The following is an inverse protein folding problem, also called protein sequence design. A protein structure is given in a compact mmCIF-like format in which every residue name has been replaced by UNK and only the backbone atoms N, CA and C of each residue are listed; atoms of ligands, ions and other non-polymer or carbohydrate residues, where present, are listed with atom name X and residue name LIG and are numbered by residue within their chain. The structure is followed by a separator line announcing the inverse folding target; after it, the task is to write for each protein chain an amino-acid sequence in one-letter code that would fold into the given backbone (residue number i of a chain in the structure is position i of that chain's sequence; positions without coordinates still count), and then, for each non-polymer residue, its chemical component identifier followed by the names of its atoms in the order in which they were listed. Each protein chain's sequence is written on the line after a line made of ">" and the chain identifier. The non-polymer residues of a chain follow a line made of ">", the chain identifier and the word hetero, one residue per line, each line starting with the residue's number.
data_IF_116796425418
#
_entry.id   IF_116796425418
#
_cell.length_a   1.000
_cell.length_b   1.000
_cell.length_c   1.000
_cell.angle_alpha   90.00
_cell.angle_beta   90.00
_cell.angle_gamma   90.00
#
_symmetry.space_group_name_H-M   'P 1'
#
loop_
_entity.id
_entity.type
_entity.pdbx_description
1 polymer ?
#
# COMPACT_ATOMS: atom_id res chain seq x y z
N UNK A 1 14.06 -7.92 -14.00
CA UNK A 1 14.26 -8.43 -12.50
C UNK A 1 16.22 -7.80 -12.03
N UNK A 2 16.44 -7.29 -11.49
CA UNK A 2 17.63 -7.47 -10.70
C UNK A 2 18.51 -8.28 -10.65
N UNK A 3 19.59 -8.86 -11.89
CA UNK A 3 20.30 -9.69 -11.09
C UNK A 3 21.16 -9.47 -9.89
N UNK A 4 21.01 -10.42 -9.19
CA UNK A 4 21.35 -11.21 -7.97
C UNK A 4 23.15 -10.29 -7.68
N UNK A 5 23.75 -10.56 -8.83
CA UNK A 5 24.97 -9.41 -9.10
C UNK A 5 24.70 -8.43 -8.94
N UNK A 6 24.16 -7.31 -9.37
CA UNK A 6 23.69 -5.98 -9.65
C UNK A 6 23.20 -5.67 -8.11
N UNK A 7 22.85 -6.62 -7.22
CA UNK A 7 22.20 -6.38 -5.75
C UNK A 7 23.34 -6.17 -5.04
N UNK A 8 24.16 -6.87 -5.05
CA UNK A 8 25.28 -7.57 -4.23
C UNK A 8 26.12 -6.45 -4.75
N UNK A 9 26.72 -5.69 -5.94
CA UNK A 9 27.72 -4.46 -6.15
C UNK A 9 26.78 -2.86 -5.73
N UNK A 10 25.32 -2.81 -5.65
CA UNK A 10 24.89 -1.90 -5.17
C UNK A 10 25.04 -2.08 -3.65
N UNK A 11 24.69 -3.34 -3.00
CA UNK A 11 25.01 -3.73 -1.70
C UNK A 11 26.59 -3.14 -0.97
N UNK A 12 27.51 -3.63 -1.71
CA UNK A 12 28.90 -2.85 -1.31
C UNK A 12 29.09 -1.90 -1.72
N UNK A 13 28.59 -0.82 -2.92
CA UNK A 13 28.40 0.39 -2.77
C UNK A 13 27.79 1.34 -2.01
N UNK A 14 27.03 1.14 -1.00
CA UNK A 14 26.17 1.46 0.05
C UNK A 14 26.93 1.04 1.20
N UNK A 15 27.65 -0.23 1.37
CA UNK A 15 28.33 -0.13 2.58
C UNK A 15 29.58 0.54 2.45
N UNK A 16 30.33 0.52 1.87
CA UNK A 16 31.21 1.74 1.72
C UNK A 16 31.24 2.99 1.94
N UNK A 17 29.93 3.73 1.98
CA UNK A 17 29.62 4.66 2.62
C UNK A 17 29.44 4.61 4.43
N UNK A 18 28.41 3.34 4.59
CA UNK A 18 28.89 2.56 5.78
C UNK A 18 27.55 1.56 5.53
N UNK A 19 27.70 0.41 6.73
CA UNK A 19 27.30 -0.21 7.11
C UNK A 19 25.76 -0.53 7.43
N UNK A 20 25.05 1.05 7.41
CA UNK A 20 23.84 0.94 7.13
C UNK A 20 23.25 1.86 6.60
N UNK A 21 23.69 2.23 5.27
CA UNK A 21 23.59 3.61 4.47
C UNK A 21 22.51 3.44 3.63
N UNK A 22 21.69 3.98 3.06
CA UNK A 22 20.66 3.57 2.47
C UNK A 22 20.17 4.96 1.66
N UNK A 23 20.23 4.78 0.38
CA UNK A 23 19.43 6.24 -0.37
C UNK A 23 18.13 6.30 -0.63
N UNK A 24 17.52 5.09 -0.12
CA UNK A 24 15.85 5.42 0.02
C UNK A 24 15.89 6.34 0.99
N UNK A 25 16.45 6.42 1.88
CA UNK A 25 16.32 7.18 3.34
C UNK A 25 16.12 8.88 3.02
N UNK A 26 17.39 8.93 1.82
CA UNK A 26 16.95 10.63 1.30
C UNK A 26 15.95 10.57 0.19
N UNK A 27 16.08 9.51 -0.73
CA UNK A 27 15.22 9.90 -2.25
C UNK A 27 14.06 9.74 -2.34
N UNK A 28 13.30 8.79 -0.71
CA UNK A 28 12.12 8.79 -1.17
C UNK A 28 11.41 9.34 0.00
N UNK A 29 9.60 9.84 -0.18
CA UNK A 29 8.93 10.34 0.99
C UNK A 29 7.55 10.15 0.86
N UNK A 30 7.18 9.51 1.72
CA UNK A 30 5.71 9.78 1.74
C UNK A 30 5.16 10.35 2.61
N UNK A 31 3.98 11.13 2.21
CA UNK A 31 3.78 12.57 3.07
C UNK A 31 2.13 12.39 3.02
N UNK A 32 1.63 12.47 4.50
CA UNK A 32 0.19 12.75 4.45
C UNK A 32 -0.49 14.20 4.88
N UNK A 33 -0.36 14.67 3.55
CA UNK A 33 -0.96 16.50 4.27
C UNK A 33 -2.00 16.62 4.91
N UNK A 34 -3.12 15.58 5.18
CA UNK A 34 -4.31 15.66 5.58
C UNK A 34 -3.82 15.28 6.92
N UNK A 35 -2.95 14.59 7.56
CA UNK A 35 -2.42 14.32 9.34
C UNK A 35 -1.38 14.98 9.33
N UNK A 36 -0.52 15.50 8.63
CA UNK A 36 0.60 16.25 8.57
C UNK A 36 1.66 15.16 9.23
N UNK A 37 1.99 14.31 8.50
CA UNK A 37 2.79 13.43 8.70
C UNK A 37 3.83 12.87 7.66
N UNK A 38 4.55 12.26 7.57
CA UNK A 38 5.43 12.21 6.61
C UNK A 38 6.62 10.82 7.15
N UNK A 39 7.13 9.95 6.17
CA UNK A 39 7.81 8.91 6.84
C UNK A 39 9.07 8.70 5.03
N UNK A 40 10.18 7.70 5.38
CA UNK A 40 10.99 7.84 4.66
C UNK A 40 11.09 6.56 3.36
N UNK A 41 10.19 5.55 4.00
CA UNK A 41 9.87 4.57 3.50
C UNK A 41 8.79 3.72 3.78
N UNK A 42 8.13 3.02 3.41
CA UNK A 42 6.73 2.16 4.22
C UNK A 42 7.27 1.43 5.21
N UNK A 43 8.06 0.56 5.38
CA UNK A 43 8.35 -0.19 6.41
C UNK A 43 9.05 0.70 7.59
N UNK A 44 9.21 2.39 7.38
CA UNK A 44 9.54 2.83 8.81
C UNK A 44 8.34 3.75 9.15
N UNK A 45 7.81 3.97 10.77
CA UNK A 45 6.98 4.26 11.09
C UNK A 45 7.02 5.74 10.68
N UNK A 46 5.84 6.45 10.32
CA UNK A 46 5.55 8.07 9.90
C UNK A 46 5.44 9.00 11.23
N UNK A 47 5.64 9.67 11.05
CA UNK A 47 6.03 11.22 12.30
C UNK A 47 5.79 12.15 12.10
N UNK A 48 5.12 13.21 12.88
CA UNK A 48 4.86 14.50 12.06
C UNK A 48 6.06 15.51 11.71
N UNK A 49 4.83 16.16 10.99
CA UNK A 49 5.53 17.15 10.38
C UNK A 49 6.01 18.14 11.75
N UNK A 50 6.74 18.78 11.93
CA UNK A 50 7.23 19.94 12.72
C UNK A 50 6.92 21.32 12.32
N UNK A 51 7.50 21.27 11.20
CA UNK A 51 7.36 22.69 10.70
C UNK A 51 7.80 22.81 9.16
N UNK A 52 6.88 22.91 8.41
CA UNK A 52 6.43 22.72 6.74
C UNK A 52 7.02 24.20 6.28
N UNK A 53 7.82 24.68 7.16
CA UNK A 53 8.15 26.29 6.18
C UNK A 53 8.89 25.75 4.83
N UNK A 54 8.58 26.73 4.03
CA UNK A 54 9.54 26.44 3.20
C UNK A 54 8.92 25.59 1.97
N UNK A 55 8.24 24.40 2.20
CA UNK A 55 8.34 23.24 2.19
C UNK A 55 8.83 22.44 2.10
N UNK A 56 10.12 22.26 2.17
CA UNK A 56 11.49 21.02 2.03
C UNK A 56 10.95 20.60 3.94
N UNK A 57 10.56 21.35 4.57
CA UNK A 57 9.97 20.63 5.82
C UNK A 57 9.37 19.24 5.96
N UNK A 58 8.43 19.15 4.60
CA UNK A 58 7.64 17.82 4.51
C UNK A 58 8.14 16.68 4.60
N UNK A 59 10.21 16.77 3.58
CA UNK A 59 10.60 15.42 3.69
C UNK A 59 11.96 15.82 4.75
N UNK A 60 12.35 16.68 4.94
CA UNK A 60 13.25 17.67 5.25
C UNK A 60 13.15 17.49 7.17
N UNK A 61 12.28 16.81 7.67
CA UNK A 61 12.03 16.85 9.15
C UNK A 61 13.56 16.69 9.81
N UNK A 62 13.84 17.28 11.22
CA UNK A 62 14.68 17.12 12.17
C UNK A 62 14.62 15.55 12.72
N UNK A 63 13.74 15.28 12.47
CA UNK A 63 13.90 13.48 13.10
C UNK A 63 14.49 12.53 11.62
N UNK A 64 13.96 13.29 10.31
CA UNK A 64 14.94 12.08 9.12
C UNK A 64 16.34 12.72 9.32
N UNK A 65 16.72 13.97 9.20
CA UNK A 65 17.70 14.51 9.64
C UNK A 65 18.64 13.58 10.45
N UNK A 66 18.47 13.82 11.13
CA UNK A 66 18.69 12.73 12.74
C UNK A 66 19.19 11.49 12.44
N UNK A 67 17.95 10.67 11.52
CA UNK A 67 18.35 9.27 11.10
C UNK A 67 19.20 9.09 9.98
N UNK A 68 19.38 9.97 9.00
CA UNK A 68 20.34 9.97 8.20
C UNK A 68 21.80 10.28 8.70
N UNK A 69 22.29 11.11 9.63
CA UNK A 69 22.90 11.43 10.70
C UNK A 69 23.47 9.96 11.28
N UNK A 70 22.55 8.87 11.49
CA UNK A 70 22.82 7.99 12.34
C UNK A 70 23.38 7.18 11.28
N UNK A 71 22.48 7.02 9.98
CA UNK A 71 22.73 6.18 8.97
C UNK A 71 24.41 6.48 8.45
N UNK A 72 25.03 7.93 8.33
CA UNK A 72 26.15 8.04 7.83
C UNK A 72 27.43 7.82 8.70
N UNK A 73 26.84 7.66 10.17
CA UNK A 73 28.29 7.05 11.35
C UNK A 73 28.04 5.61 11.51
N UNK A 74 27.49 4.84 10.66
CA UNK A 74 27.25 3.48 10.76
C UNK A 74 26.25 2.67 11.88
N UNK A 75 25.16 3.51 12.43
CA UNK A 75 24.08 3.55 13.25
C UNK A 75 23.19 2.94 12.96
N UNK A 76 22.36 2.22 12.94
CA UNK A 76 21.01 1.71 12.61
C UNK A 76 19.84 2.55 13.20
N UNK A 77 19.43 3.07 12.49
CA UNK A 77 18.04 3.81 13.15
C UNK A 77 16.96 2.66 13.36
N UNK A 78 16.07 2.99 14.58
CA UNK A 78 15.48 1.71 15.22
C UNK A 78 14.24 1.81 13.99
N UNK A 79 13.51 2.40 12.96
CA UNK A 79 12.46 2.21 12.68
C UNK A 79 12.67 1.67 11.31
N UNK A 80 14.13 1.19 10.73
CA UNK A 80 14.43 0.44 9.82
C UNK A 80 14.68 -1.01 10.43
N UNK A 81 14.32 -1.50 11.08
CA UNK A 81 14.89 -2.81 11.92
C UNK A 81 14.20 -4.03 10.83
N UNK A 82 12.73 -3.66 10.13
CA UNK A 82 12.60 -4.69 8.93
C UNK A 82 13.79 -5.47 8.08
N UNK A 83 14.57 -4.21 7.86
CA UNK A 83 15.60 -4.31 6.79
C UNK A 83 17.05 -4.97 7.49
N UNK A 84 17.12 -5.00 8.90
CA UNK A 84 17.82 -5.56 9.41
C UNK A 84 17.75 -6.78 9.85
N UNK A 85 16.25 -7.54 9.89
CA UNK A 85 16.37 -8.49 9.90
C UNK A 85 16.57 -9.26 8.72
N UNK A 86 16.22 -8.53 7.72
CA UNK A 86 16.18 -8.90 6.23
C UNK A 86 17.63 -9.48 5.83
N UNK A 87 18.29 -8.74 6.23
CA UNK A 87 20.22 -9.06 6.13
C UNK A 87 20.70 -10.05 7.29
N UNK A 88 20.61 -9.67 8.55
CA UNK A 88 20.66 -11.35 9.17
C UNK A 88 20.19 -12.09 8.78
N UNK A 89 19.28 -12.55 7.90
CA UNK A 89 18.84 -13.87 7.11
C UNK A 89 19.19 -14.01 5.78
N UNK A 90 20.54 -13.44 5.66
CA UNK A 90 21.46 -13.58 4.38
C UNK A 90 20.13 -13.07 3.50
N UNK A 91 19.84 -12.68 3.09
CA UNK A 91 18.58 -12.08 2.39
C UNK A 91 18.90 -10.31 1.79
N UNK A 92 18.80 -10.19 0.89
CA UNK A 92 18.88 -8.34 0.41
C UNK A 92 17.18 -7.93 0.38
N UNK A 93 17.62 -6.70 1.58
CA UNK A 93 16.43 -5.78 1.97
C UNK A 93 16.00 -4.69 1.14
N UNK A 94 14.94 -4.31 1.47
CA UNK A 94 14.13 -2.98 0.95
C UNK A 94 15.40 -1.82 0.77
N UNK A 95 16.64 -1.74 1.85
CA UNK A 95 17.56 -1.04 1.61
C UNK A 95 18.07 -1.23 0.12
N UNK A 96 18.57 -2.34 -0.18
CA UNK A 96 19.69 -2.58 -0.91
C UNK A 96 18.73 -2.25 -2.82
N UNK A 97 17.27 -2.87 -2.37
CA UNK A 97 16.54 -2.93 -4.06
C UNK A 97 15.80 -1.52 -3.91
N UNK A 98 15.44 -0.77 -3.29
CA UNK A 98 15.05 0.55 -3.21
C UNK A 98 16.21 1.70 -3.88
N UNK A 99 17.66 1.39 -3.73
CA UNK A 99 18.48 2.13 -3.75
C UNK A 99 19.29 1.70 -5.51
N UNK A 100 19.21 0.56 -5.54
CA UNK A 100 19.28 0.11 -7.05
C UNK A 100 18.07 0.60 -7.86
N UNK A 101 16.89 0.34 -7.63
CA UNK A 101 16.10 1.35 -8.50
C UNK A 101 16.46 2.88 -9.20
N UNK A 102 15.82 2.87 -10.25
CA UNK A 102 16.54 4.00 -11.15
C UNK A 102 16.23 5.58 -10.41
N UNK A 103 14.84 5.43 -9.61
CA UNK A 103 14.44 6.78 -8.64
C UNK A 103 16.03 7.27 -7.64
N UNK A 104 16.53 6.17 -7.51
CA UNK A 104 17.70 6.32 -6.38
C UNK A 104 19.04 5.81 -6.79
N UNK A 105 19.19 5.06 -7.46
CA UNK A 105 21.19 4.59 -7.92
C UNK A 105 21.44 5.80 -8.41
N UNK A 106 21.19 6.28 -9.42
CA UNK A 106 22.51 7.35 -9.89
C UNK A 106 22.52 8.66 -8.32
N UNK A 107 21.69 8.87 -7.32
CA UNK A 107 21.94 9.50 -5.80
C UNK A 107 22.89 10.10 -5.66
N UNK A 108 23.88 8.80 -5.23
CA UNK A 108 25.04 8.97 -4.34
C UNK A 108 25.30 10.00 -3.99
N UNK A 109 26.21 10.70 -5.62
CA UNK A 109 27.15 11.61 -4.93
C UNK A 109 26.32 12.91 -4.97
N UNK A 110 25.27 13.08 -5.18
CA UNK A 110 24.19 14.27 -4.71
C UNK A 110 24.30 13.87 -2.88
N UNK A 111 23.63 12.95 -2.76
CA UNK A 111 23.44 12.56 -1.01
C UNK A 111 24.69 12.25 -0.33
N UNK A 112 25.92 12.15 -0.94
CA UNK A 112 27.33 12.32 -0.30
C UNK A 112 27.42 13.58 -0.23
N UNK A 113 27.31 14.64 -1.13
CA UNK A 113 27.59 16.30 -1.43
C UNK A 113 26.78 17.17 -0.34
N UNK A 114 25.45 16.47 0.02
CA UNK A 114 24.45 16.99 0.97
C UNK A 114 24.91 16.95 2.32
N UNK A 115 25.95 15.60 2.05
CA UNK A 115 26.65 15.86 4.31
C UNK A 115 25.62 15.35 5.20
N UNK A 116 24.43 16.25 5.05
CA UNK A 116 23.36 15.92 6.20
C UNK A 116 21.76 15.89 5.68
N UNK A 117 21.60 16.35 4.07
CA UNK A 117 20.85 16.33 3.66
C UNK A 117 19.36 17.49 3.91
N UNK A 118 19.48 18.48 4.52
CA UNK A 118 19.14 20.15 5.13
C UNK A 118 18.50 20.44 3.28
N UNK A 119 17.97 20.20 3.01
CA UNK A 119 16.95 20.46 1.77
C UNK A 119 17.48 19.35 0.22
N UNK A 120 17.38 18.18 0.60
CA UNK A 120 17.56 17.27 -0.26
C UNK A 120 16.16 17.11 -1.18
N UNK A 121 16.32 17.11 -2.22
CA UNK A 121 14.71 16.84 -2.50
C UNK A 121 14.46 15.03 -2.88
N UNK A 122 13.38 14.36 -2.45
CA UNK A 122 12.96 12.97 -3.15
C UNK A 122 12.95 13.11 -4.84
N UNK A 123 13.62 11.67 -4.90
CA UNK A 123 13.06 11.28 -6.42
C UNK A 123 11.58 10.47 -6.60
N UNK A 124 11.45 10.05 -5.38
CA UNK A 124 10.47 9.49 -5.14
C UNK A 124 9.25 9.62 -3.91
N UNK A 125 8.00 10.47 -4.49
CA UNK A 125 7.23 10.96 -3.51
C UNK A 125 5.90 10.09 -4.40
N UNK A 126 5.37 9.98 -2.68
CA UNK A 126 4.19 9.16 -2.54
C UNK A 126 3.16 10.37 -2.12
N UNK A 127 2.29 10.92 -2.39
CA UNK A 127 1.34 11.80 -1.67
C UNK A 127 -0.07 11.91 -1.03
N UNK A 128 -0.64 11.89 0.05
CA UNK A 128 -1.81 12.02 0.24
C UNK A 128 -2.43 12.94 0.83
N UNK A 129 -3.21 13.64 -0.24
CA UNK A 129 -3.57 14.91 0.29
C UNK A 129 -4.91 14.95 1.63
N UNK A 130 -6.18 13.97 1.40
CA UNK A 130 -7.07 13.66 2.49
C UNK A 130 -7.40 12.49 2.52
N UNK A 131 -7.92 12.08 3.74
CA UNK A 131 -8.56 11.05 4.06
C UNK A 131 -9.73 10.42 3.98
N UNK A 132 -10.41 11.45 2.78
CA UNK A 132 -11.84 11.46 2.15
C UNK A 132 -11.50 9.85 1.66
N UNK A 133 -12.60 8.97 1.79
CA UNK A 133 -12.69 7.40 1.17
C UNK A 133 -14.32 6.86 1.60
N UNK A 134 -14.64 6.74 0.43
CA UNK A 134 -16.22 6.15 0.45
C UNK A 134 -16.49 4.79 0.63
N UNK A 135 -15.38 3.90 0.72
CA UNK A 135 -15.68 2.72 1.45
C UNK A 135 -14.97 2.38 3.15
N UNK A 136 -15.43 1.43 3.45
CA UNK A 136 -15.48 1.25 4.73
C UNK A 136 -14.87 -0.38 5.03
N UNK A 137 -13.47 -0.46 4.01
CA UNK A 137 -12.38 -1.92 4.08
C UNK A 137 -12.34 -2.56 5.32
N UNK A 138 -12.42 -4.01 5.58
CA UNK A 138 -12.41 -4.55 6.84
C UNK A 138 -11.16 -4.28 7.70
N UNK A 139 -9.90 -3.92 6.97
CA UNK A 139 -8.86 -4.02 7.42
C UNK A 139 -7.97 -2.35 7.45
N UNK A 140 -9.07 -1.80 6.76
CA UNK A 140 -8.33 -0.35 6.65
C UNK A 140 -8.92 0.42 8.23
N UNK A 141 -8.95 1.78 8.00
CA UNK A 141 -9.20 2.77 9.12
C UNK A 141 -9.87 3.79 9.41
N UNK A 142 -9.89 4.26 10.27
CA UNK A 142 -10.19 5.90 10.52
C UNK A 142 -9.21 6.75 10.14
N UNK A 143 -8.16 6.54 10.36
CA UNK A 143 -7.15 7.82 9.79
C UNK A 143 -7.33 7.73 8.14
N UNK A 144 -7.23 6.70 7.56
CA UNK A 144 -7.07 6.47 6.02
C UNK A 144 -8.66 6.25 5.55
N UNK A 145 -9.94 6.26 6.18
CA UNK A 145 -11.20 6.80 5.83
C UNK A 145 -12.14 7.61 6.68
N UNK A 146 -12.35 8.40 5.87
CA UNK A 146 -13.82 9.60 6.74
C UNK A 146 -15.09 8.71 7.15
N UNK A 147 -15.21 8.03 5.78
CA UNK A 147 -16.37 6.98 6.63
C UNK A 147 -16.10 5.92 7.29
N UNK A 148 -14.84 5.15 7.71
CA UNK A 148 -14.35 4.31 8.57
C UNK A 148 -14.42 5.43 9.93
N UNK A 149 -14.02 6.94 10.11
CA UNK A 149 -14.25 7.98 11.10
C UNK A 149 -15.55 7.96 11.28
N UNK A 150 -16.32 8.57 10.88
CA UNK A 150 -18.12 8.44 11.44
C UNK A 150 -18.35 7.23 11.59
N UNK A 151 -17.87 5.58 10.86
CA UNK A 151 -18.51 4.45 12.06
C UNK A 151 -18.29 4.58 13.49
N UNK A 152 -16.92 4.75 13.57
CA UNK A 152 -16.17 5.07 14.71
C UNK A 152 -16.66 6.05 16.08
N UNK A 153 -17.15 7.21 14.98
CA UNK A 153 -17.91 7.86 16.33
C UNK A 153 -19.18 7.46 16.50
N UNK A 154 -19.70 7.08 15.88
CA UNK A 154 -21.33 6.65 15.98
C UNK A 154 -21.37 5.50 17.22
N UNK A 155 -20.14 4.57 16.49
CA UNK A 155 -20.61 3.28 17.35
C UNK A 155 -19.86 2.76 18.26
N UNK A 156 -18.20 3.60 18.42
CA UNK A 156 -17.67 3.70 19.42
C UNK A 156 -16.86 2.46 18.87
N UNK A 157 -15.60 1.85 20.02
CA UNK A 157 -14.59 0.96 19.12
C UNK A 157 -14.92 -0.49 18.74
N UNK A 158 -14.35 -1.30 18.01
CA UNK A 158 -14.77 -2.57 17.48
C UNK A 158 -14.18 -3.52 18.99
N UNK A 159 -15.28 -4.62 19.00
CA UNK A 159 -15.05 -5.09 20.76
C UNK A 159 -13.78 -6.11 20.65
N UNK A 160 -12.73 -5.58 20.25
CA UNK A 160 -11.43 -6.46 20.50
C UNK A 160 -10.40 -6.09 21.54
N UNK A 161 -9.86 -7.32 22.03
CA UNK A 161 -8.11 -7.04 23.22
C UNK A 161 -7.56 -5.99 23.05
N UNK A 162 -6.91 -5.97 21.87
CA UNK A 162 -6.55 -4.69 21.49
C UNK A 162 -7.85 -3.99 20.83
N UNK A 163 -8.50 -3.44 21.37
CA UNK A 163 -9.23 -2.56 21.15
C UNK A 163 -8.86 -1.85 19.63
N UNK A 164 -9.66 -2.36 18.57
CA UNK A 164 -8.74 -1.25 17.53
C UNK A 164 -8.43 -0.12 17.87
N UNK A 165 -9.29 0.45 18.10
CA UNK A 165 -9.14 1.96 19.26
C UNK A 165 -7.92 2.55 19.70
N UNK A 166 -8.01 1.65 20.92
CA UNK A 166 -6.21 1.99 21.46
C UNK A 166 -5.65 1.54 20.71
N UNK A 167 -5.10 0.64 19.68
CA UNK A 167 -4.27 0.69 18.95
C UNK A 167 -3.82 1.24 18.11
N UNK A 168 -4.97 2.27 17.80
CA UNK A 168 -5.22 3.08 16.44
C UNK A 168 -4.72 4.60 16.81
N UNK A 169 -5.57 4.72 18.36
CA UNK A 169 -5.32 6.34 19.11
C UNK A 169 -3.57 6.27 19.16
N UNK A 170 -3.31 5.47 19.86
CA UNK A 170 -1.66 5.35 19.91
C UNK A 170 -0.92 5.05 18.59
N UNK A 171 -1.27 4.88 17.07
CA UNK A 171 -0.19 4.38 16.31
C UNK A 171 -0.44 5.40 15.09
N UNK A 172 -1.97 6.05 14.72
CA UNK A 172 -2.59 6.84 13.78
C UNK A 172 -3.19 7.96 13.96
N UNK A 173 -2.77 8.73 13.64
CA UNK A 173 -3.14 10.40 14.24
C UNK A 173 -4.41 10.89 13.27
N UNK A 174 -5.32 11.35 13.90
CA UNK A 174 -6.58 11.90 13.72
C UNK A 174 -6.05 13.34 12.12
N UNK A 175 -7.39 13.02 11.58
CA UNK A 175 -6.64 14.46 10.52
C UNK A 175 -6.47 15.65 11.03
N UNK A 176 -5.77 16.54 10.77
CA UNK A 176 -5.20 17.60 11.66
C UNK A 176 -6.91 18.91 11.31
N UNK A 177 -6.86 19.80 12.03
CA UNK A 177 -7.91 20.48 11.97
C UNK A 177 -7.67 21.42 10.15
N UNK A 178 -8.69 21.86 9.99
CA UNK A 178 -8.70 22.37 8.46
C UNK A 178 -7.55 23.42 8.11
N UNK A 179 -7.56 24.26 9.25
CA UNK A 179 -6.16 24.87 9.11
C UNK A 179 -4.99 25.07 9.30
N UNK A 180 -4.86 23.62 9.58
CA UNK A 180 -3.56 22.84 9.73
C UNK A 180 -3.20 22.36 8.65
N UNK A 181 -4.29 21.38 8.25
CA UNK A 181 -4.12 20.57 6.76
C UNK A 181 -3.91 21.55 5.87
N UNK A 182 -4.63 22.83 5.62
CA UNK A 182 -4.57 24.08 4.53
C UNK A 182 -2.63 24.34 4.58
N UNK A 183 -2.33 24.61 5.63
CA UNK A 183 -0.97 24.98 5.79
C UNK A 183 0.18 23.69 5.48
N UNK A 184 -0.45 22.79 5.31
CA UNK A 184 0.95 21.57 4.67
C UNK A 184 0.35 21.57 3.20
N UNK A 185 -1.16 21.89 2.50
CA UNK A 185 -1.39 21.84 1.04
C UNK A 185 -0.39 23.17 0.79
N UNK A 186 -0.45 24.24 1.26
CA UNK A 186 0.30 25.52 0.65
C UNK A 186 1.99 25.04 0.96
N UNK A 187 2.28 24.47 1.87
CA UNK A 187 3.50 24.56 1.87
C UNK A 187 3.89 23.00 1.25
N UNK A 188 3.06 22.66 0.33
CA UNK A 188 3.73 21.97 -0.75
C UNK A 188 3.56 22.11 -2.29
N UNK A 189 2.70 23.46 -2.33
CA UNK A 189 2.49 24.23 -3.45
C UNK A 189 3.43 25.19 -3.60
N UNK A 190 3.82 25.83 -2.23
CA UNK A 190 5.00 26.52 -2.34
C UNK A 190 6.44 25.82 -2.64
N UNK A 191 6.61 24.25 -2.60
CA UNK A 191 7.77 23.54 -2.79
C UNK A 191 7.40 22.53 -4.19
N UNK A 192 6.38 22.68 -4.67
CA UNK A 192 5.92 22.17 -6.26
C UNK A 192 7.27 22.68 -7.28
N UNK A 193 7.21 23.77 -7.46
CA UNK A 193 7.70 24.47 -8.61
C UNK A 193 9.53 23.75 -8.44
N UNK A 194 10.03 23.60 -7.40
CA UNK A 194 11.35 22.96 -7.54
C UNK A 194 11.38 21.66 -7.27
N UNK A 195 10.39 21.45 -6.33
CA UNK A 195 9.98 19.54 -6.44
C UNK A 195 10.04 18.88 -7.71
N UNK A 196 8.57 19.22 -8.09
CA UNK A 196 8.63 18.28 -9.78
C UNK A 196 10.10 18.42 -10.49
N UNK A 197 11.25 19.18 -10.50
CA UNK A 197 12.14 19.21 -11.52
C UNK A 197 13.36 18.04 -10.99
N UNK A 198 13.00 17.63 -9.81
CA UNK A 198 14.07 16.38 -9.09
C UNK A 198 12.88 15.11 -8.83
N UNK A 199 11.57 15.19 -8.91
CA UNK A 199 10.80 13.65 -9.15
C UNK A 199 11.30 13.09 -9.69
N UNK A 200 11.60 11.77 -10.21
CA UNK A 200 11.50 10.60 -10.95
C UNK A 200 9.78 10.00 -10.53
N UNK A 201 9.39 9.89 -9.70
CA UNK A 201 8.38 9.10 -9.40
C UNK A 201 6.94 9.80 -8.53
N UNK A 202 5.98 10.01 -8.92
CA UNK A 202 4.86 10.96 -8.40
C UNK A 202 3.87 9.88 -8.43
N UNK A 203 3.51 9.40 -6.63
CA UNK A 203 2.57 9.21 -6.62
C UNK A 203 1.55 8.91 -6.09
N UNK A 204 0.22 9.39 -6.37
CA UNK A 204 -1.04 9.52 -5.46
C UNK A 204 -1.77 8.57 -4.33
N UNK A 205 -1.77 9.00 -3.66
CA UNK A 205 -2.60 7.77 -2.87
C UNK A 205 -3.44 8.67 -1.59
N UNK A 206 -3.58 8.02 -0.58
CA UNK A 206 -5.03 8.87 0.45
C UNK A 206 -6.37 8.11 0.45
N UNK A 207 -7.60 8.81 0.65
CA UNK A 207 -8.41 7.89 1.52
C UNK A 207 -9.04 7.24 0.05
N UNK A 208 -9.43 7.82 -0.74
CA UNK A 208 -9.73 7.59 -2.34
C UNK A 208 -9.58 9.04 -2.92
N UNK A 209 -8.13 9.16 -3.74
CA UNK A 209 -7.66 10.30 -4.22
C UNK A 209 -8.40 11.01 -5.58
N UNK A 210 -9.44 10.27 -5.99
CA UNK A 210 -10.33 10.46 -6.73
C UNK A 210 -11.68 11.73 -6.13
N UNK A 211 -11.92 11.49 -4.57
CA UNK A 211 -12.79 12.15 -4.08
C UNK A 211 -11.63 13.97 -3.99
N UNK A 212 -10.69 13.64 -3.72
CA UNK A 212 -10.25 14.98 -3.68
C UNK A 212 -10.40 16.17 -4.63
N UNK A 213 -10.33 17.14 -4.87
CA UNK A 213 -9.77 17.99 -5.58
C UNK A 213 -8.66 18.76 -5.52
N UNK A 214 -7.61 18.48 -4.63
CA UNK A 214 -6.48 18.62 -4.67
C UNK A 214 -5.42 18.11 -5.69
N UNK A 215 -6.05 16.37 -5.62
CA UNK A 215 -5.86 15.83 -6.65
C UNK A 215 -5.65 15.84 -8.12
N UNK A 216 -7.34 16.23 -8.17
CA UNK A 216 -7.65 16.96 -9.67
C UNK A 216 -6.95 18.20 -9.89
N UNK A 217 -6.46 18.83 -9.73
CA UNK A 217 -6.00 20.14 -9.42
C UNK A 217 -4.33 19.69 -10.01
N UNK A 218 -3.69 18.74 -8.95
CA UNK A 218 -2.51 18.13 -9.58
C UNK A 218 -2.40 17.62 -11.03
N UNK A 219 -3.25 16.59 -10.99
CA UNK A 219 -3.24 15.97 -12.46
C UNK A 219 -3.27 17.44 -13.41
N UNK A 220 -4.41 18.46 -13.50
CA UNK A 220 -4.51 19.45 -14.30
C UNK A 220 -3.57 20.41 -14.48
N UNK A 221 -2.15 20.66 -13.28
CA UNK A 221 -0.99 21.15 -13.11
C UNK A 221 -0.35 20.56 -14.30
N UNK A 222 -0.22 19.18 -14.20
CA UNK A 222 0.80 17.68 -15.23
C UNK A 222 0.51 18.19 -16.46
N UNK A 223 -1.03 18.33 -16.41
CA UNK A 223 -1.37 17.88 -18.15
C UNK A 223 -1.11 19.54 -18.51
N UNK A 224 -0.88 20.61 -17.94
CA UNK A 224 -0.93 21.87 -18.66
C UNK A 224 0.77 22.39 -18.72
N UNK A 225 1.82 21.65 -17.70
CA UNK A 225 3.29 21.94 -17.32
C UNK A 225 3.54 20.54 -17.96
N UNK A 226 3.68 19.94 -18.74
CA UNK A 226 4.55 18.66 -19.28
C UNK A 226 5.50 18.63 -18.70
N UNK A 227 5.76 17.33 -17.53
CA UNK A 227 6.75 16.57 -16.86
C UNK A 227 7.19 15.25 -17.12
N UNK A 228 7.83 14.96 -18.56
CA UNK A 228 7.79 14.03 -19.71
C UNK A 228 9.15 13.07 -18.92
N UNK A 229 9.83 13.12 -17.90
CA UNK A 229 10.57 12.55 -17.14
C UNK A 229 10.12 11.86 -15.70
N UNK A 230 9.39 12.17 -15.16
CA UNK A 230 7.78 12.12 -14.23
C UNK A 230 7.29 10.54 -14.76
N UNK A 231 7.59 9.38 -13.93
CA UNK A 231 6.62 8.53 -13.69
C UNK A 231 5.70 8.35 -12.94
N UNK A 232 3.75 8.65 -12.96
CA UNK A 232 3.00 9.03 -12.79
C UNK A 232 2.34 7.89 -12.02
N UNK A 233 1.75 7.79 -10.57
CA UNK A 233 1.12 6.23 -10.19
C UNK A 233 -0.42 7.25 -9.39
N UNK A 234 -1.26 6.34 -9.31
CA UNK A 234 -2.82 6.77 -8.48
C UNK A 234 -2.95 5.43 -8.20
N UNK A 235 -3.60 5.44 -6.82
CA UNK A 235 -4.20 4.27 -6.52
C UNK A 235 -5.49 4.84 -6.22
N UNK A 236 -6.31 4.28 -6.45
CA UNK A 236 -7.81 3.89 -6.22
C UNK A 236 -8.95 2.52 -6.24
N UNK A 237 -9.77 3.06 -5.64
CA UNK A 237 -10.74 1.10 -5.08
C UNK A 237 -11.49 1.52 -6.14
N UNK A 238 -11.08 2.18 -7.55
CA UNK A 238 -12.30 2.13 -8.52
C UNK A 238 -13.79 2.11 -8.11
N UNK A 239 -14.13 2.14 -7.06
CA UNK A 239 -15.76 3.27 -6.90
C UNK A 239 -16.59 4.40 -6.87
N UNK A 240 -16.46 4.35 -8.17
CA UNK A 240 -16.52 5.95 -8.66
C UNK A 240 -17.88 5.73 -8.89
N UNK A 241 -18.55 7.35 -8.78
CA UNK A 241 -19.83 8.06 -9.83
C UNK A 241 -19.64 8.16 -10.73
N UNK A 242 -20.53 7.66 -12.01
CA UNK A 242 -20.55 8.01 -13.50
C UNK A 242 -19.81 9.03 -13.87
N UNK A 243 -20.36 10.18 -13.55
CA UNK A 243 -19.29 11.85 -13.63
C UNK A 243 -17.90 11.35 -13.40
N UNK A 244 -17.48 11.25 -12.27
CA UNK A 244 -16.78 10.71 -11.76
C UNK A 244 -15.57 10.19 -13.09
N UNK A 245 -16.05 8.91 -13.10
CA UNK A 245 -15.36 8.33 -13.96
C UNK A 245 -14.48 8.37 -14.99
N UNK A 246 -15.78 9.56 -15.36
CA UNK A 246 -15.18 10.38 -17.06
C UNK A 246 -14.43 10.73 -16.92
N UNK A 247 -14.33 11.68 -15.74
CA UNK A 247 -13.12 12.95 -15.73
C UNK A 247 -12.16 12.22 -15.29
N UNK A 248 -11.92 11.33 -14.42
CA UNK A 248 -11.13 10.23 -14.21
C UNK A 248 -10.45 9.59 -15.77
N UNK A 249 -11.25 8.96 -16.45
CA UNK A 249 -10.71 8.32 -17.73
C UNK A 249 -10.00 9.87 -18.82
N UNK A 250 -10.61 10.82 -18.45
CA UNK A 250 -10.55 12.00 -19.73
C UNK A 250 -9.14 11.79 -19.05
N UNK A 251 -8.65 12.59 -17.66
CA UNK A 251 -7.85 13.03 -16.73
C UNK A 251 -6.07 11.93 -17.63
N UNK A 252 -6.77 10.29 -17.08
CA UNK A 252 -5.40 9.43 -17.67
C UNK A 252 -5.20 9.52 -19.06
N UNK A 253 -5.77 9.85 -19.77
CA UNK A 253 -5.81 9.68 -21.36
C UNK A 253 -4.58 10.98 -21.54
N UNK A 254 -5.57 12.13 -20.87
CA UNK A 254 -4.01 13.26 -20.80
C UNK A 254 -3.25 13.65 -20.50
N UNK A 255 -2.82 13.07 -19.11
CA UNK A 255 -1.57 12.77 -18.58
C UNK A 255 -0.30 11.94 -19.24
N UNK A 256 -1.15 11.20 -19.83
CA UNK A 256 0.09 9.98 -20.88
C UNK A 256 0.47 11.06 -22.12
N UNK A 257 0.00 11.61 -22.35
CA UNK A 257 0.87 12.67 -23.36
C UNK A 257 1.90 13.90 -22.45
N UNK A 258 1.80 13.58 -21.40
CA UNK A 258 2.23 14.93 -20.38
C UNK A 258 3.58 14.61 -19.22
N UNK A 259 3.45 13.52 -19.06
CA UNK A 259 4.19 12.36 -18.35
C UNK A 259 4.96 11.34 -19.18
N UNK A 260 6.45 10.19 -18.29
CA UNK A 260 6.43 9.35 -18.80
C UNK A 260 5.72 8.11 -19.26
N UNK A 261 4.83 7.97 -17.76
CA UNK A 261 4.25 6.91 -17.76
C UNK A 261 3.21 6.94 -16.94
N UNK A 262 2.10 6.55 -17.10
CA UNK A 262 1.13 6.37 -16.38
C UNK A 262 0.84 4.89 -15.73
N UNK A 263 0.72 5.00 -14.82
CA UNK A 263 0.49 3.72 -14.01
C UNK A 263 -0.71 3.63 -12.90
N UNK A 264 -1.70 3.06 -12.92
CA UNK A 264 -3.22 2.78 -11.66
C UNK A 264 -2.93 1.59 -11.03
N UNK A 265 -3.30 1.93 -9.64
CA UNK A 265 -2.93 0.63 -8.47
C UNK A 265 -3.98 0.75 -7.84
N UNK A 266 -5.02 -0.03 -8.57
CA UNK A 266 -6.96 -0.66 -7.90
C UNK A 266 -6.26 -1.64 -7.21
N UNK A 267 -6.91 -1.64 -6.05
CA UNK A 267 -7.40 -1.85 -5.08
C UNK A 267 -8.39 -3.64 -4.73
N UNK A 268 -8.11 -4.45 -4.89
CA UNK A 268 -9.31 -5.92 -4.84
C UNK A 268 -8.43 -6.87 -4.03
N UNK A 269 -9.33 -7.71 -3.37
CA UNK A 269 -8.73 -8.88 -2.23
C UNK A 269 -9.62 -10.41 -2.97
N UNK A 270 -10.91 -10.12 -3.62
CA UNK A 270 -11.68 -11.38 -3.83
C UNK A 270 -12.54 -11.51 -4.77
N UNK A 271 -12.94 -11.84 -5.18
CA UNK A 271 -14.18 -11.59 -6.10
C UNK A 271 -15.23 -11.73 -5.42
N UNK A 272 -16.93 -11.40 -6.42
CA UNK A 272 -18.15 -11.09 -6.00
C UNK A 272 -18.61 -10.59 -4.30
N UNK A 273 -19.22 -11.38 -3.49
CA UNK A 273 -20.07 -10.93 -2.05
C UNK A 273 -18.57 -11.21 -1.20
N UNK A 274 -18.18 -12.03 -1.54
CA UNK A 274 -16.35 -12.19 -0.54
C UNK A 274 -15.60 -10.62 -0.28
N UNK A 275 -15.81 -9.92 -1.69
CA UNK A 275 -14.91 -8.79 -2.08
C UNK A 275 -15.66 -8.29 -1.79
N UNK A 276 -17.14 -7.75 -1.88
CA UNK A 276 -18.11 -6.66 -0.97
C UNK A 276 -17.48 -6.63 0.06
N UNK A 277 -17.88 -7.61 0.93
CA UNK A 277 -18.03 -8.07 2.36
C UNK A 277 -16.42 -7.46 2.60
N UNK A 278 -15.30 -7.53 2.74
CA UNK A 278 -14.29 -7.57 2.55
C UNK A 278 -14.03 -5.55 2.41
N UNK A 279 -13.93 -5.24 1.27
CA UNK A 279 -14.65 -4.09 0.83
C UNK A 279 -15.84 -3.21 0.91
N UNK A 280 -15.92 -2.98 2.27
CA UNK A 280 -17.63 -2.86 1.89
C UNK A 280 -17.54 -1.40 1.76
N UNK A 281 -18.68 -1.07 0.82
CA UNK A 281 -18.99 0.13 -0.68
C UNK A 281 -18.52 -0.41 -1.48
N UNK A 282 -17.80 -1.29 -2.04
CA UNK A 282 -17.46 -2.44 -3.41
C UNK A 282 -19.05 -2.66 -3.99
N UNK A 283 -19.31 -2.61 -5.13
CA UNK A 283 -19.74 -3.22 -6.15
C UNK A 283 -19.28 -3.93 -6.77
N UNK A 284 -19.20 -5.36 -7.06
CA UNK A 284 -17.79 -6.20 -7.54
C UNK A 284 -18.32 -6.05 -9.12
N UNK A 285 -19.83 -5.73 -9.81
CA UNK A 285 -19.83 -6.16 -10.82
C UNK A 285 -19.55 -4.40 -11.46
N UNK A 286 -20.11 -3.35 -10.86
CA UNK A 286 -19.50 -2.08 -11.46
C UNK A 286 -17.71 -1.61 -11.38
N UNK A 287 -17.21 -2.58 -10.48
CA UNK A 287 -15.24 -2.25 -10.35
C UNK A 287 -15.14 -3.60 -12.05
N UNK A 288 -15.67 -4.55 -11.85
CA UNK A 288 -15.35 -5.15 -13.17
C UNK A 288 -15.70 -4.43 -14.43
N UNK A 289 -16.78 -3.47 -14.84
CA UNK A 289 -17.27 -2.74 -15.54
C UNK A 289 -16.23 -1.22 -16.03
N UNK A 290 -15.52 -0.62 -14.52
CA UNK A 290 -14.69 0.39 -14.90
C UNK A 290 -13.64 -0.32 -15.08
N UNK A 291 -13.11 -1.80 -14.67
CA UNK A 291 -11.85 -2.26 -14.86
C UNK A 291 -11.27 -2.22 -16.68
N UNK A 292 -12.76 -2.92 -17.05
CA UNK A 292 -13.23 -3.28 -18.50
C UNK A 292 -13.11 -1.67 -19.49
N UNK A 293 -13.86 -0.66 -18.65
CA UNK A 293 -14.00 0.42 -19.63
C UNK A 293 -12.51 1.29 -19.42
N UNK A 294 -12.03 1.22 -18.52
CA UNK A 294 -10.27 1.53 -18.11
C UNK A 294 -9.13 0.86 -19.44
N UNK A 295 -9.20 -0.30 -19.38
CA UNK A 295 -8.94 -0.89 -20.70
C UNK A 295 -8.78 -1.22 -21.64
N UNK A 296 -10.49 -0.09 -22.31
CA UNK A 296 -10.63 -0.21 -23.65
C UNK A 296 -10.69 0.97 -24.18
N UNK A 297 -10.47 2.32 -23.28
CA UNK A 297 -10.61 3.84 -23.88
C UNK A 297 -9.09 4.04 -23.30
N UNK A 298 -8.15 3.85 -23.13
CA UNK A 298 -6.80 4.38 -23.06
C UNK A 298 -5.79 4.29 -24.36
N UNK A 299 -5.76 5.07 -24.86
CA UNK A 299 -5.21 4.91 -26.05
C UNK A 299 -3.72 4.69 -25.89
N UNK A 300 -2.99 3.49 -26.20
CA UNK A 300 -1.55 2.82 -25.67
C UNK A 300 -1.56 2.56 -24.55
N UNK A 301 -0.42 1.80 -23.80
CA UNK A 301 0.06 1.09 -22.66
C UNK A 301 0.38 1.68 -21.55
N UNK A 302 -0.72 1.61 -20.79
CA UNK A 302 -0.80 2.18 -19.07
C UNK A 302 -0.60 0.91 -18.65
N UNK A 303 0.09 1.37 -17.40
CA UNK A 303 0.29 -0.10 -16.11
C UNK A 303 -0.75 -0.35 -15.49
N UNK A 304 -1.97 -1.05 -15.27
CA UNK A 304 -2.74 -1.47 -14.52
C UNK A 304 -2.49 -2.13 -13.70
N UNK A 305 -2.04 -2.33 -12.37
CA UNK A 305 -1.61 -2.91 -11.17
C UNK A 305 -3.06 -3.16 -10.04
N UNK A 306 -3.18 -4.71 -9.93
CA UNK A 306 -4.23 -5.29 -8.62
C UNK A 306 -3.53 -4.80 -7.41
N UNK A 307 -3.60 -4.52 -6.75
CA UNK A 307 -3.15 -4.68 -5.48
C UNK A 307 -4.24 -5.21 -4.10
N UNK A 308 -3.53 -6.89 -3.95
CA UNK A 308 -4.74 -7.57 -3.49
C UNK A 308 -3.73 -7.85 -2.04
N UNK A 309 -4.56 -7.50 -1.08
CA UNK A 309 -4.25 -7.49 0.08
C UNK A 309 -4.11 -9.11 0.38
N UNK A 310 -3.76 -10.05 0.59
CA UNK A 310 -3.71 -11.30 1.19
C UNK A 310 -3.89 -10.99 2.56
N UNK A 311 -5.49 -11.23 2.81
CA UNK A 311 -5.81 -11.36 4.36
C UNK A 311 -6.40 -12.55 4.60
N UNK A 312 -6.74 -13.04 5.97
CA UNK A 312 -7.67 -14.01 6.13
C UNK A 312 -9.02 -14.79 5.33
N UNK A 313 -9.57 -13.32 4.87
CA UNK A 313 -10.43 -13.51 4.22
C UNK A 313 -10.57 -13.74 2.73
N UNK A 314 -9.52 -13.35 2.15
CA UNK A 314 -8.89 -13.34 0.70
C UNK A 314 -8.65 -14.68 0.24
N UNK A 315 -8.33 -15.21 0.96
CA UNK A 315 -7.73 -16.54 0.69
C UNK A 315 -8.70 -17.48 -0.37
N UNK A 316 -9.87 -17.62 0.00
CA UNK A 316 -10.91 -17.92 -0.83
C UNK A 316 -11.32 -18.24 -2.07
N UNK A 317 -11.27 -16.54 -2.29
CA UNK A 317 -11.36 -15.87 -3.50
C UNK A 317 -10.28 -15.46 -4.11
N UNK A 318 -9.14 -15.88 -3.92
CA UNK A 318 -7.70 -15.60 -4.52
C UNK A 318 -7.61 -15.93 -6.06
N UNK A 319 -7.37 -17.45 -5.63
CA UNK A 319 -7.63 -18.26 -7.37
C UNK A 319 -8.73 -17.72 -8.16
N UNK A 320 -10.04 -17.39 -7.78
CA UNK A 320 -10.79 -16.65 -8.83
C UNK A 320 -10.70 -15.46 -9.00
N UNK A 321 -10.09 -14.81 -8.22
CA UNK A 321 -9.50 -13.28 -9.04
C UNK A 321 -8.43 -13.72 -9.65
N UNK A 322 -7.24 -14.20 -9.89
CA UNK A 322 -6.17 -14.86 -10.43
C UNK A 322 -6.85 -14.69 -11.89
N UNK A 323 -7.42 -15.93 -11.93
CA UNK A 323 -8.16 -16.18 -12.73
C UNK A 323 -8.81 -15.34 -13.76
N UNK A 324 -9.75 -14.41 -13.18
CA UNK A 324 -9.98 -12.81 -13.75
C UNK A 324 -9.49 -12.22 -14.27
N UNK A 325 -8.18 -11.56 -13.52
CA UNK A 325 -6.80 -11.11 -14.08
C UNK A 325 -6.56 -11.72 -15.08
N UNK A 326 -6.15 -13.05 -15.57
CA UNK A 326 -5.53 -13.38 -16.17
C UNK A 326 -6.18 -13.63 -17.72
N UNK A 327 -7.64 -13.34 -17.43
CA UNK A 327 -8.64 -12.93 -18.75
C UNK A 327 -8.41 -11.93 -19.10
N UNK A 328 -8.39 -10.74 -18.17
CA UNK A 328 -8.00 -9.78 -18.55
C UNK A 328 -6.60 -9.10 -19.24
N UNK A 329 -5.58 -10.14 -18.92
CA UNK A 329 -4.06 -10.18 -19.53
C UNK A 329 -4.26 -10.46 -20.91
N UNK A 330 -5.11 -11.47 -21.16
CA UNK A 330 -5.45 -11.89 -22.36
C UNK A 330 -6.20 -11.23 -23.66
N UNK A 331 -7.40 -10.40 -22.59
CA UNK A 331 -7.96 -9.39 -23.56
C UNK A 331 -7.47 -8.50 -23.74
N UNK A 332 -6.70 -7.98 -23.12
CA UNK A 332 -6.25 -6.30 -23.43
C UNK A 332 -4.68 -6.56 -23.76
N UNK A 333 -3.90 -7.40 -24.64
CA UNK A 333 -2.21 -7.42 -24.74
C UNK A 333 -1.41 -6.36 -24.47
N UNK A 334 -2.22 -5.14 -25.23
CA UNK A 334 -1.76 -3.68 -25.23
C UNK A 334 -1.54 -3.08 -24.04
N UNK A 335 -1.72 -3.68 -22.78
CA UNK A 335 -1.55 -2.95 -21.42
C UNK A 335 -1.04 -3.92 -20.55
N UNK A 336 -0.09 -3.30 -19.76
CA UNK A 336 0.80 -3.52 -18.95
C UNK A 336 0.12 -4.04 -17.52
N UNK A 337 -0.85 -5.24 -17.54
CA UNK A 337 -1.22 -5.85 -16.24
C UNK A 337 -0.68 -6.64 -15.36
N UNK A 338 -0.48 -6.05 -13.93
CA UNK A 338 0.07 -6.68 -13.13
C UNK A 338 -0.69 -6.96 -11.62
N UNK A 339 -0.36 -7.91 -11.27
CA UNK A 339 -0.65 -8.18 -9.80
C UNK A 339 0.73 -7.98 -8.97
N UNK A 340 -0.11 -7.14 -7.43
CA UNK A 340 0.67 -6.98 -6.29
C UNK A 340 -0.15 -7.54 -5.39
N UNK A 341 0.68 -8.78 -4.48
CA UNK A 341 0.26 -9.52 -3.38
C UNK A 341 0.98 -9.35 -2.02
N UNK A 342 0.75 -7.96 -1.51
CA UNK A 342 1.00 -7.55 -0.24
C UNK A 342 0.28 -8.98 1.29
N UNK A 343 0.93 -9.00 2.10
CA UNK A 343 0.30 -9.65 3.47
C UNK A 343 0.19 -8.56 3.96
N UNK A 344 -0.99 -9.00 5.19
CA UNK A 344 -1.76 -7.90 5.86
C UNK A 344 -0.93 -8.46 7.25
N UNK A 345 -0.75 -7.56 7.67
CA UNK A 345 0.56 -7.84 9.29
C UNK A 345 -0.17 -7.46 10.15
N UNK A 346 -1.35 -6.27 10.40
CA UNK A 346 -2.39 -5.35 10.94
C UNK A 346 -3.53 -5.42 10.32
N UNK A 347 -4.88 -5.26 10.81
CA UNK A 347 -4.96 -5.74 12.18
C UNK A 347 -4.48 -6.91 12.03
N UNK A 348 -3.76 -7.81 13.45
CA UNK A 348 -3.20 -8.78 13.33
C UNK A 348 -4.51 -9.97 13.37
N UNK A 349 -5.56 -9.64 13.62
CA UNK A 349 -6.88 -10.84 13.89
C UNK A 349 -7.31 -10.93 12.14
N UNK A 350 -6.85 -10.21 11.68
CA UNK A 350 -7.40 -10.74 9.83
C UNK A 350 -6.10 -10.81 9.50
N UNK A 351 -4.85 -11.25 9.97
CA UNK A 351 -3.95 -12.15 8.84
C UNK A 351 -4.54 -13.13 8.86
N UNK A 352 -3.60 -13.55 7.99
CA UNK A 352 -3.77 -15.22 7.47
C UNK A 352 -2.68 -16.10 8.47
N UNK A 353 -2.08 -15.75 9.37
CA UNK A 353 -1.54 -16.37 10.69
C UNK A 353 -2.27 -16.75 11.46
N UNK A 354 -3.52 -16.30 11.73
CA UNK A 354 -4.49 -17.16 12.79
C UNK A 354 -5.24 -18.14 12.23
N UNK A 355 -4.91 -18.21 10.86
CA UNK A 355 -5.99 -19.61 10.47
C UNK A 355 -5.59 -20.67 10.70
N UNK A 356 -6.18 -21.91 10.78
CA UNK A 356 -5.93 -23.46 10.85
C UNK A 356 -5.25 -23.88 9.96
N UNK A 357 -4.47 -25.32 9.46
CA UNK A 357 -3.93 -25.60 8.50
C UNK A 357 -4.50 -25.92 6.70
N UNK A 358 -5.61 -26.13 7.68
CA UNK A 358 -6.32 -26.30 6.21
C UNK A 358 -6.71 -25.37 5.19
N UNK A 359 -6.31 -23.97 5.67
CA UNK A 359 -6.63 -22.84 5.07
C UNK A 359 -5.28 -22.68 3.99
N UNK A 360 -4.22 -23.57 4.32
CA UNK A 360 -3.19 -22.94 3.48
C UNK A 360 -3.53 -23.95 1.90
N UNK A 361 -4.02 -24.70 1.94
CA UNK A 361 -5.09 -25.42 0.40
C UNK A 361 -4.98 -24.26 -0.53
N UNK A 362 -5.48 -23.00 -0.16
CA UNK A 362 -6.58 -21.85 -1.10
C UNK A 362 -4.77 -20.87 -1.24
N UNK A 363 -3.89 -20.76 -0.55
CA UNK A 363 -2.79 -20.42 -0.95
C UNK A 363 -1.91 -21.29 -1.59
N UNK A 364 -1.33 -22.50 -1.45
CA UNK A 364 -0.78 -23.63 -2.37
C UNK A 364 -1.63 -23.45 -3.70
N UNK A 365 -3.13 -23.58 -3.89
CA UNK A 365 -3.90 -23.75 -5.11
C UNK A 365 -3.55 -21.93 -5.79
N UNK A 366 -3.62 -21.03 -5.46
CA UNK A 366 -3.73 -19.84 -6.41
C UNK A 366 -1.78 -19.70 -6.59
N UNK A 367 -1.13 -20.29 -5.75
CA UNK A 367 0.34 -20.47 -5.92
C UNK A 367 0.59 -21.03 -7.46
N UNK A 368 0.05 -22.45 -7.33
CA UNK A 368 0.25 -23.31 -8.77
C UNK A 368 -0.55 -23.30 -9.75
N UNK A 369 -1.81 -22.65 -9.47
CA UNK A 369 -2.69 -21.50 -10.55
C UNK A 369 -1.59 -20.38 -11.57
N UNK A 370 -1.14 -19.71 -10.23
CA UNK A 370 -0.01 -18.50 -11.37
C UNK A 370 1.25 -19.49 -11.85
N UNK A 371 1.91 -20.44 -11.45
CA UNK A 371 3.02 -21.06 -12.33
C UNK A 371 2.38 -21.60 -13.42
N UNK A 372 1.57 -22.38 -13.45
CA UNK A 372 0.80 -22.95 -14.59
C UNK A 372 0.37 -21.99 -15.64
N UNK A 373 0.43 -20.75 -15.14
CA UNK A 373 0.05 -19.56 -16.39
C UNK A 373 1.19 -18.93 -16.37
N UNK A 374 2.30 -18.82 -15.73
CA UNK A 374 3.43 -17.95 -16.32
C UNK A 374 3.98 -17.35 -17.34
N UNK A 375 4.12 -15.83 -18.23
CA UNK A 375 3.93 -15.33 -19.22
C UNK A 375 4.78 -16.57 -19.76
N UNK A 376 4.26 -16.37 -21.06
CA UNK A 376 5.04 -17.12 -22.36
C UNK A 376 5.32 -16.12 -23.51
N UNK A 377 6.17 -16.09 -24.47
CA UNK A 377 6.39 -15.24 -25.92
C UNK A 377 5.12 -15.56 -26.52
N UNK A 378 4.10 -16.51 -25.85
CA UNK A 378 3.01 -16.67 -27.19
C UNK A 378 1.70 -16.56 -26.00
N UNK A 379 2.01 -16.43 -24.69
CA UNK A 379 0.79 -16.07 -23.73
C UNK A 379 0.65 -15.21 -22.46
N UNK A 380 0.24 -14.10 -22.48
CA UNK A 380 0.43 -13.39 -21.50
C UNK A 380 -0.20 -14.38 -20.27
N UNK A 381 1.04 -13.92 -18.97
CA UNK A 381 0.79 -14.77 -18.07
C UNK A 381 1.13 -13.91 -16.94
N UNK A 382 1.25 -14.80 -16.02
CA UNK A 382 1.94 -14.16 -14.66
C UNK A 382 3.34 -14.21 -14.88
N UNK A 383 4.11 -12.89 -14.41
CA UNK A 383 5.60 -12.88 -14.22
C UNK A 383 6.16 -14.18 -12.94
N UNK A 384 7.32 -14.45 -13.36
CA UNK A 384 7.93 -15.04 -11.93
C UNK A 384 8.03 -14.07 -11.13
N UNK A 385 8.32 -12.95 -11.14
CA UNK A 385 8.22 -11.81 -9.71
C UNK A 385 6.86 -11.92 -9.35
N UNK A 386 5.85 -12.00 -9.85
CA UNK A 386 4.37 -12.05 -9.33
C UNK A 386 4.12 -13.48 -8.64
N UNK A 387 4.76 -14.47 -9.47
CA UNK A 387 4.72 -15.76 -8.57
C UNK A 387 5.03 -16.10 -7.43
N UNK A 388 6.66 -15.24 -7.42
CA UNK A 388 7.45 -15.41 -5.88
C UNK A 388 7.20 -14.30 -4.86
N UNK A 389 5.95 -13.28 -4.91
CA UNK A 389 5.48 -12.37 -4.07
C UNK A 389 4.20 -13.32 -3.23
N UNK A 390 3.38 -14.41 -4.09
CA UNK A 390 2.65 -14.99 -3.56
C UNK A 390 3.58 -16.16 -2.54
N UNK A 391 4.49 -16.79 -3.55
CA UNK A 391 5.32 -17.88 -2.41
C UNK A 391 5.89 -17.22 -0.69
N UNK A 392 6.50 -15.62 -0.79
CA UNK A 392 6.99 -15.62 -0.25
C UNK A 392 5.48 -15.29 1.19
N UNK A 393 4.89 -15.78 0.61
CA UNK A 393 3.39 -15.74 2.11
C UNK A 393 3.80 -17.60 2.75
N UNK A 394 4.01 -18.19 2.00
CA UNK A 394 4.09 -19.27 2.99
C UNK A 394 4.61 -20.02 3.75
N UNK A 395 6.09 -19.30 4.29
CA UNK A 395 6.83 -19.01 5.40
C UNK A 395 6.32 -18.35 6.29
N UNK A 396 5.72 -17.26 5.97
CA UNK A 396 4.85 -16.04 7.08
C UNK A 396 3.48 -16.75 7.53
N UNK A 397 3.52 -17.58 6.72
CA UNK A 397 1.67 -18.99 7.35
C UNK A 397 2.21 -20.00 8.62
N UNK A 398 3.76 -20.04 8.36
CA UNK A 398 4.06 -21.32 9.12
C UNK A 398 4.14 -21.41 10.17
N UNK A 399 4.18 -22.20 11.44
CA UNK A 399 4.34 -22.28 12.50
C UNK A 399 5.03 -20.44 13.08
N UNK A 400 3.98 -19.94 13.67
CA UNK A 400 4.41 -18.08 13.67
C UNK A 400 5.24 -18.45 14.87
N UNK A 401 5.81 -17.09 15.15
CA UNK A 401 6.77 -16.27 15.93
C UNK A 401 5.43 -15.99 17.29
N UNK A 402 4.08 -16.07 17.13
CA UNK A 402 3.17 -16.18 17.78
C UNK A 402 3.24 -16.93 18.92
N UNK A 403 2.61 -17.14 20.06
CA UNK A 403 2.48 -18.39 21.34
C UNK A 403 0.91 -18.96 21.07
N UNK A 404 0.79 -20.19 21.29
CA UNK A 404 -0.32 -20.79 21.12
C UNK A 404 -1.57 -19.51 21.44
N UNK A 405 -1.19 -19.19 22.59
CA UNK A 405 -2.28 -18.03 23.88
C UNK A 405 -2.46 -16.83 22.56
N UNK A 406 -1.49 -16.46 21.70
CA UNK A 406 -1.91 -15.39 21.33
C UNK A 406 -2.88 -15.13 19.47
N UNK A 407 -2.43 -16.62 19.80
CA UNK A 407 -3.22 -17.25 18.19
C UNK A 407 -4.49 -17.10 18.72
N UNK A 408 -5.04 -18.13 19.75
CA UNK A 408 -6.42 -18.38 20.38
C UNK A 408 -7.15 -16.67 20.64
N UNK A 409 -6.30 -16.07 20.93
CA UNK A 409 -6.57 -14.58 21.73
C UNK A 409 -7.14 -13.67 20.45
N UNK A 410 -6.30 -13.78 19.05
CA UNK A 410 -6.77 -13.39 17.62
C UNK A 410 -7.84 -13.74 16.83
N UNK A 411 -8.27 -15.43 17.45
CA UNK A 411 -9.46 -15.64 16.77
C UNK A 411 -10.50 -15.32 17.61
N UNK A 412 -10.42 -15.13 18.86
CA UNK A 412 -11.29 -14.34 19.27
C UNK A 412 -11.33 -13.26 19.36
N UNK A 413 -11.32 -12.48 18.85
CA UNK A 413 -10.98 -10.94 18.36
C UNK A 413 -11.83 -11.08 16.95
N UNK A 414 -11.26 -12.27 16.27
CA UNK A 414 -11.60 -12.34 14.76
C UNK A 414 -13.12 -12.09 14.38
N UNK A 415 -13.37 -13.33 15.92
CA UNK A 415 -15.08 -13.58 15.63
C UNK A 415 -16.08 -12.57 16.25
N UNK A 416 -14.99 -11.67 17.38
CA UNK A 416 -15.98 -10.58 18.28
C UNK A 416 -16.06 -9.49 17.40
N UNK A 417 -14.67 -9.04 16.04
CA UNK A 417 -14.72 -7.72 15.08
C UNK A 417 -15.84 -8.39 14.15
N UNK A 418 -15.91 -9.62 13.52
CA UNK A 418 -16.83 -9.74 12.87
C UNK A 418 -18.65 -9.75 12.95
N UNK A 419 -18.57 -10.40 14.15
CA UNK A 419 -20.02 -9.84 14.59
C UNK A 419 -20.56 -9.03 14.81
N UNK A 420 -19.69 -7.80 15.37
CA UNK A 420 -20.17 -6.33 15.12
C UNK A 420 -19.80 -5.80 14.05
N UNK A 421 -19.45 -5.99 13.27
CA UNK A 421 -18.97 -5.40 11.51
C UNK A 421 -20.34 -5.78 11.10
N UNK A 422 -20.68 -7.34 11.28
CA UNK A 422 -22.31 -7.74 10.27
C UNK A 422 -23.16 -7.02 11.21
N UNK A 423 -23.50 -6.44 12.40
CA UNK A 423 -24.67 -5.92 13.19
C UNK A 423 -24.27 -4.74 12.00
N UNK A 424 -23.45 -4.05 12.49
CA UNK A 424 -23.28 -2.30 12.07
C UNK A 424 -23.65 -2.41 10.32
N UNK A 425 -23.03 -3.14 9.36
CA UNK A 425 -23.32 -3.21 8.16
C UNK A 425 -24.34 -3.88 7.39
N UNK A 426 -25.34 -4.65 8.67
CA UNK A 426 -26.15 -5.46 7.44
C UNK A 426 -25.99 -6.54 6.71
N UNK A 427 -24.44 -7.20 7.34
CA UNK A 427 -24.16 -8.16 6.61
C UNK A 427 -23.96 -9.56 7.02
N UNK A 428 -24.03 -10.30 6.50
CA UNK A 428 -23.68 -11.78 7.47
C UNK A 428 -22.95 -12.71 6.77
N UNK A 429 -21.74 -12.95 7.94
CA UNK A 429 -20.56 -13.50 7.58
C UNK A 429 -20.63 -14.83 7.27
N UNK A 430 -21.21 -15.77 7.50
CA UNK A 430 -21.52 -17.14 7.86
C UNK A 430 -22.36 -17.73 5.95
N UNK A 431 -22.75 -16.50 5.76
CA UNK A 431 -23.70 -16.49 4.39
C UNK A 431 -22.35 -15.97 3.49
N UNK A 432 -21.89 -15.60 3.91
CA UNK A 432 -20.86 -14.95 2.80
C UNK A 432 -19.44 -15.67 2.73
N UNK A 433 -19.17 -16.36 3.59
CA UNK A 433 -17.93 -17.39 3.92
C UNK A 433 -18.39 -18.63 4.35
N UNK A 434 -19.30 -19.27 3.91
CA UNK A 434 -19.55 -20.86 4.39
C UNK A 434 -18.62 -22.08 4.74
N UNK A 435 -17.41 -22.11 4.13
CA UNK A 435 -15.94 -22.23 4.30
C UNK A 435 -15.61 -22.16 5.70
N UNK A 436 -15.67 -21.11 6.19
CA UNK A 436 -15.50 -20.39 7.50
C UNK A 436 -16.13 -21.48 9.01
N UNK A 437 -17.25 -21.98 8.68
CA UNK A 437 -18.28 -22.19 9.33
C UNK A 437 -17.46 -22.76 10.50
N UNK A 438 -16.44 -24.41 10.56
CA UNK A 438 -15.76 -24.95 11.92
C UNK A 438 -14.98 -23.66 12.09
N UNK A 439 -14.36 -23.18 11.42
CA UNK A 439 -13.40 -22.15 12.41
C UNK A 439 -14.12 -21.05 13.11
N UNK A 440 -15.15 -20.35 13.01
CA UNK A 440 -16.15 -20.16 13.30
C UNK A 440 -16.45 -20.17 14.77
N UNK A 441 -17.03 -21.83 14.63
CA UNK A 441 -17.39 -22.19 15.85
C UNK A 441 -16.56 -22.54 16.60
N UNK A 442 -15.22 -22.78 16.53
CA UNK A 442 -14.35 -23.10 17.32
C UNK A 442 -13.68 -22.07 17.90
N UNK A 443 -13.55 -20.77 16.76
CA UNK A 443 -13.39 -19.28 17.55
C UNK A 443 -14.09 -18.46 18.52
N UNK A 444 -14.78 -18.85 17.85
CA UNK A 444 -16.42 -18.00 18.67
C UNK A 444 -16.29 -18.39 20.24
N UNK A 445 -16.33 -19.35 20.69
CA UNK A 445 -16.15 -20.21 21.92
C UNK A 445 -15.24 -19.98 22.94
N UNK A 446 -14.11 -19.29 22.58
CA UNK A 446 -12.96 -18.86 22.93
C UNK A 446 -13.21 -17.50 23.91
N UNK A 447 -13.02 -17.92 25.05
CA UNK A 447 -13.28 -16.93 25.98
C UNK A 447 -11.94 -15.97 26.52
N UNK A 448 -12.07 -14.85 27.05
CA UNK A 448 -10.68 -14.08 27.65
C UNK A 448 -10.29 -14.79 28.78
N UNK A 449 -8.95 -14.74 29.13
CA UNK A 449 -8.44 -15.51 30.16
C UNK A 449 -8.70 -14.44 31.28
N UNK A 450 -9.29 -14.98 32.14
CA UNK A 450 -9.43 -14.50 34.14
C UNK A 450 -7.92 -14.06 34.23
N UNK A 451 -7.29 -13.32 34.50
CA UNK A 451 -6.65 -12.91 35.26
C UNK A 451 -6.50 -12.50 36.89
#
# INVERSE_FOLDING_TARGET
>A
MANLEDLRKTKDQLDQTSPSFCLAKWKTATIHLFNGNTQSCHHVPSHAISDPNGGYGLHNTPQKIKQRQQMLSGQRPKGCEYCWKVERAGQFSDRVHKSQEDFAASSLPEVLKSKLGENIFPSYLELAFENACQFRCMYCSPTYSSRWQKEIDQYGPYPTLSSLFQTWQSRHKKPLPPAEQQKMIDAFWLWWPKLRQHLKVLRITGGEPFLSPHTFHLMEHLIREPQPHIDFGINTNMGFTPVKFEKFLSQIRDLQASVKKVSIFTSIDSVGKQAEYIRYGLNFSDFQKNIHKTLTMADGGFTLCFMVTVNALSLPGLKPLLQWIIELKKAYPQHQINVDLPYLRQPQYLSVQILSDDFKIWLIEAIDFMKAHIASLKNPGFTEAEVQKLQRILPFVAPSDLSKLKILLLRRDFTKMLTEYDRRKGCDFLSTFPEYRNFWQQSSVIKRPSF
#
